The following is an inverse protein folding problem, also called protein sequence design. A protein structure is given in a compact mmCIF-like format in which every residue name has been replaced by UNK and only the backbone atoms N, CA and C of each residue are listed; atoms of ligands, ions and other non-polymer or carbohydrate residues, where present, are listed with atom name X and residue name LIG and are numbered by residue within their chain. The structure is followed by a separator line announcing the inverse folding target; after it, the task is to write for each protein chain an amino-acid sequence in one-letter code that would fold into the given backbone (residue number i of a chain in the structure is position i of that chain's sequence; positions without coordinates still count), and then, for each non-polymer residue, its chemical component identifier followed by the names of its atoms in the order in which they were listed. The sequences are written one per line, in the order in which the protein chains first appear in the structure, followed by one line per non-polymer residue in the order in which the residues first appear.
data_IF_970466739768
#
_entry.id   IF_970466739768
#
_cell.length_a   1.000
_cell.length_b   1.000
_cell.length_c   1.000
_cell.angle_alpha   90.00
_cell.angle_beta   90.00
_cell.angle_gamma   90.00
#
_symmetry.space_group_name_H-M   'P 1'
#
loop_
_entity.id
_entity.type
_entity.pdbx_description
1 polymer ?
#
# COMPACT_ATOMS: atom_id res chain seq x y z
N UNK A 1 6.48 -11.87 11.78
CA UNK A 1 6.76 -10.65 11.27
C UNK A 1 8.31 -10.92 10.04
N UNK A 2 8.43 -9.80 9.09
CA UNK A 2 9.02 -10.22 8.09
C UNK A 2 9.66 -9.11 7.80
N UNK A 3 11.09 -8.45 7.26
CA UNK A 3 11.49 -7.47 7.04
C UNK A 3 12.25 -7.75 5.61
N UNK A 4 11.77 -7.07 4.70
CA UNK A 4 12.63 -7.25 3.28
C UNK A 4 13.00 -5.95 2.51
N UNK A 5 14.45 -5.77 2.70
CA UNK A 5 15.23 -4.74 1.83
C UNK A 5 16.05 -5.08 0.55
N UNK A 6 15.82 -4.07 -0.14
CA UNK A 6 16.26 -4.69 -1.60
C UNK A 6 17.49 -3.51 -2.07
N UNK A 7 18.36 -3.64 -2.43
CA UNK A 7 19.05 -2.39 -2.99
C UNK A 7 18.68 -1.72 -3.85
N UNK A 8 19.63 -1.03 -4.22
CA UNK A 8 19.21 0.08 -5.56
C UNK A 8 19.51 -0.74 -6.68
N UNK A 9 17.97 -0.76 -7.88
CA UNK A 9 18.15 -1.51 -9.07
C UNK A 9 17.39 -0.70 -10.08
N UNK A 10 17.57 -1.20 -11.63
CA UNK A 10 16.96 -0.59 -12.59
C UNK A 10 15.30 -0.87 -12.41
N UNK A 11 15.03 -2.39 -12.05
CA UNK A 11 13.62 -2.81 -11.93
C UNK A 11 13.53 -3.56 -10.49
N UNK A 12 12.64 -3.58 -10.02
CA UNK A 12 12.52 -4.93 -8.83
C UNK A 12 11.08 -4.85 -9.27
N UNK A 13 11.08 -6.10 -8.82
CA UNK A 13 9.06 -7.03 -8.89
C UNK A 13 9.39 -7.81 -7.75
N UNK A 14 8.07 -8.11 -6.95
CA UNK A 14 7.97 -8.73 -5.79
C UNK A 14 6.64 -8.97 -5.23
N UNK A 15 6.42 -10.45 -5.34
CA UNK A 15 4.83 -10.82 -4.91
C UNK A 15 5.55 -11.62 -3.88
N UNK A 16 4.30 -11.20 -2.79
CA UNK A 16 4.07 -11.87 -1.21
C UNK A 16 2.29 -12.43 -1.32
N UNK A 17 2.80 -13.89 -1.24
CA UNK A 17 1.56 -14.29 -0.82
C UNK A 17 1.72 -14.58 0.46
N UNK A 18 0.79 -14.34 1.67
CA UNK A 18 0.63 -15.02 2.93
C UNK A 18 -0.30 -15.63 3.59
N UNK A 19 -1.19 -16.63 3.19
CA UNK A 19 -1.97 -17.55 3.53
C UNK A 19 -2.92 -17.58 5.11
N UNK A 20 -3.62 -17.21 5.74
CA UNK A 20 -4.55 -17.69 7.36
C UNK A 20 -2.73 -17.31 8.41
N UNK A 21 -3.49 -16.34 8.88
CA UNK A 21 -2.53 -16.09 10.11
C UNK A 21 -3.58 -15.24 11.31
N UNK A 22 -3.01 -15.55 12.76
CA UNK A 22 -3.71 -14.91 14.01
C UNK A 22 -3.16 -13.13 13.65
N UNK A 23 -1.83 -13.06 13.56
CA UNK A 23 -1.03 -11.80 13.09
C UNK A 23 -0.17 -11.60 12.18
N UNK A 24 -0.08 -10.83 10.90
CA UNK A 24 0.75 -10.89 10.28
C UNK A 24 1.59 -9.28 10.45
N UNK A 25 2.49 -9.26 10.19
CA UNK A 25 3.72 -8.05 10.06
C UNK A 25 4.32 -8.04 9.15
N UNK A 26 4.81 -7.32 7.98
CA UNK A 26 5.60 -6.80 7.43
C UNK A 26 5.91 -5.47 6.92
N UNK A 27 7.05 -5.71 6.73
CA UNK A 27 8.30 -3.87 6.57
C UNK A 27 8.92 -4.43 4.89
N UNK A 28 8.52 -3.34 4.08
CA UNK A 28 9.09 -3.49 2.99
C UNK A 28 9.75 -1.94 2.96
N UNK A 29 10.99 -1.90 2.62
CA UNK A 29 12.36 -0.97 2.67
C UNK A 29 13.30 -1.11 1.57
N UNK A 30 12.73 0.14 -0.13
CA UNK A 30 13.68 -0.17 -1.17
C UNK A 30 14.05 1.51 -1.08
N UNK A 31 15.34 1.72 -1.20
CA UNK A 31 16.39 2.98 -0.92
C UNK A 31 15.72 3.65 -2.18
N UNK A 32 16.20 3.18 -3.75
CA UNK A 32 16.13 3.23 -5.04
C UNK A 32 15.57 2.42 -5.95
N UNK A 33 14.90 2.52 -6.96
CA UNK A 33 14.65 2.07 -8.37
C UNK A 33 14.08 2.94 -9.25
N UNK A 34 14.22 2.71 -10.57
CA UNK A 34 13.99 3.25 -11.79
C UNK A 34 11.91 2.87 -11.55
N UNK A 35 11.85 1.50 -11.75
CA UNK A 35 10.57 1.16 -11.28
C UNK A 35 10.29 -0.10 -10.18
N UNK A 36 9.37 0.27 -9.64
CA UNK A 36 9.11 -0.45 -8.87
C UNK A 36 7.71 -1.47 -8.74
N UNK A 37 7.66 -3.27 -9.08
CA UNK A 37 6.18 -3.92 -8.59
C UNK A 37 6.54 -4.65 -7.54
N UNK A 38 5.06 -3.88 -6.79
CA UNK A 38 4.40 -4.85 -5.28
C UNK A 38 3.59 -5.14 -5.82
N UNK A 39 2.92 -6.57 -5.41
CA UNK A 39 1.83 -7.33 -5.05
C UNK A 39 1.72 -7.85 -3.84
N UNK A 40 0.86 -7.53 -2.88
CA UNK A 40 0.68 -8.18 -1.56
C UNK A 40 -0.45 -8.55 -1.44
N UNK A 41 -0.89 -9.93 -1.21
CA UNK A 41 -2.47 -10.25 -0.54
C UNK A 41 -1.89 -11.61 0.63
N UNK A 42 -2.92 -11.30 1.38
CA UNK A 42 -2.82 -11.63 2.22
C UNK A 42 -5.06 -12.24 2.91
N UNK A 43 -5.20 -13.65 2.16
CA UNK A 43 -6.28 -13.99 2.24
C UNK A 43 -6.89 -13.97 3.90
N UNK A 44 -6.23 -14.47 4.96
CA UNK A 44 -7.09 -14.59 5.82
C UNK A 44 -6.20 -14.14 6.83
N UNK A 45 -6.82 -12.96 7.89
CA UNK A 45 -5.95 -12.46 8.63
C UNK A 45 -6.76 -11.60 9.98
N UNK A 46 -6.70 -12.15 11.32
CA UNK A 46 -7.35 -11.09 12.36
C UNK A 46 -6.73 -10.10 12.54
N UNK A 47 -5.02 -10.25 12.50
CA UNK A 47 -4.57 -8.40 12.65
C UNK A 47 -3.52 -8.58 11.80
N UNK A 48 -3.65 -7.67 10.53
CA UNK A 48 -2.48 -7.35 9.62
C UNK A 48 -1.95 -6.01 9.76
N UNK A 49 -0.74 -5.78 10.08
CA UNK A 49 0.13 -4.80 9.82
C UNK A 49 1.41 -4.88 8.32
N UNK A 50 1.33 -3.75 7.83
CA UNK A 50 2.08 -3.44 6.92
C UNK A 50 2.65 -2.09 6.64
N UNK A 51 3.72 -2.30 6.51
CA UNK A 51 4.70 -0.81 6.52
C UNK A 51 5.61 -0.97 5.22
N UNK A 52 5.71 0.08 4.33
CA UNK A 52 5.88 0.22 2.39
C UNK A 52 6.54 1.19 2.56
N UNK A 53 8.01 1.34 2.87
CA UNK A 53 8.94 3.03 2.27
C UNK A 53 9.82 2.79 1.10
N UNK A 54 9.89 3.57 0.08
CA UNK A 54 10.46 3.61 -1.01
C UNK A 54 10.75 4.88 -1.28
N UNK A 55 12.00 5.52 -0.91
CA UNK A 55 12.41 6.71 -0.94
C UNK A 55 12.81 7.11 -2.12
N UNK A 56 13.24 6.78 -3.42
CA UNK A 56 13.03 6.88 -4.71
C UNK A 56 12.47 6.19 -5.62
N UNK A 57 11.69 6.45 -6.44
CA UNK A 57 11.40 6.02 -7.87
C UNK A 57 11.22 6.94 -8.53
N UNK A 58 11.56 6.16 -9.82
CA UNK A 58 10.75 6.78 -11.15
C UNK A 58 9.00 6.71 -11.04
N UNK A 59 8.85 5.26 -11.15
CA UNK A 59 7.54 4.70 -11.11
C UNK A 59 7.35 3.72 -10.20
N UNK A 60 6.15 3.50 -9.51
CA UNK A 60 5.77 2.64 -8.31
C UNK A 60 4.43 2.47 -8.65
N UNK A 61 4.60 0.66 -9.12
CA UNK A 61 2.93 -0.15 -8.67
C UNK A 61 3.11 -0.74 -8.06
N UNK A 62 1.79 -0.55 -6.70
CA UNK A 62 1.58 -1.34 -5.64
C UNK A 62 0.03 -1.60 -5.51
N UNK A 63 0.15 -2.95 -5.83
CA UNK A 63 -1.06 -3.96 -5.38
C UNK A 63 -1.03 -4.05 -4.19
N UNK A 64 -2.31 -3.93 -3.28
CA UNK A 64 -2.38 -4.79 -1.77
C UNK A 64 -4.35 -5.27 -1.65
N UNK A 65 -3.72 -6.46 -1.47
CA UNK A 65 -5.15 -7.38 -1.51
C UNK A 65 -5.28 -7.77 0.01
N UNK A 66 -6.66 -7.31 0.92
CA UNK A 66 -6.79 -8.26 2.16
C UNK A 66 -8.28 -8.65 1.98
N UNK A 67 -8.25 -9.74 1.66
CA UNK A 67 -9.86 -9.96 1.55
C UNK A 67 -10.83 -10.33 3.29
N UNK A 68 -9.99 -10.80 4.09
CA UNK A 68 -10.82 -10.86 4.98
C UNK A 68 -9.65 -10.51 6.13
N UNK A 69 -9.88 -9.31 7.18
CA UNK A 69 -9.31 -9.04 8.20
C UNK A 69 -10.75 -8.71 9.83
N UNK A 70 -10.00 -8.87 11.26
CA UNK A 70 -10.65 -8.14 11.82
C UNK A 70 -9.99 -6.76 11.73
N UNK A 71 -8.76 -6.35 11.94
CA UNK A 71 -7.95 -5.28 11.65
C UNK A 71 -7.19 -5.08 10.51
N UNK A 72 -6.91 -4.10 10.10
CA UNK A 72 -5.86 -3.69 8.94
C UNK A 72 -5.57 -2.02 9.10
N UNK A 73 -3.81 -2.35 9.09
CA UNK A 73 -3.04 -1.17 9.11
C UNK A 73 -2.19 -1.32 8.44
N UNK A 74 -2.13 0.01 7.29
CA UNK A 74 -1.03 0.32 6.24
C UNK A 74 -0.97 1.37 6.21
N UNK A 75 0.48 2.00 6.45
CA UNK A 75 1.37 2.59 6.21
C UNK A 75 2.48 2.65 5.02
N UNK A 76 1.87 3.94 4.20
CA UNK A 76 2.69 3.41 2.75
C UNK A 76 3.22 5.06 2.39
N UNK A 77 4.60 4.98 2.15
CA UNK A 77 5.43 6.28 2.10
C UNK A 77 6.33 6.27 0.92
N UNK A 78 6.53 7.39 -0.01
CA UNK A 78 7.18 7.23 -1.32
C UNK A 78 7.86 8.91 -1.02
N UNK A 79 8.65 9.37 -0.49
CA UNK A 79 9.20 10.79 -0.19
C UNK A 79 9.26 11.62 -2.37
N UNK A 80 9.80 10.26 -2.71
CA UNK A 80 9.91 11.47 -3.94
C UNK A 80 9.41 10.25 -5.29
N UNK A 81 8.28 10.92 -6.38
CA UNK A 81 8.05 9.67 -7.22
C UNK A 81 8.36 10.57 -8.63
N UNK A 82 8.08 10.14 -9.81
CA UNK A 82 7.37 11.12 -10.69
C UNK A 82 6.06 10.55 -11.34
N UNK A 83 5.94 8.85 -11.26
CA UNK A 83 4.70 8.13 -11.35
C UNK A 83 4.37 7.39 -10.13
N UNK A 84 2.95 7.58 -9.32
CA UNK A 84 2.29 6.11 -8.52
C UNK A 84 1.26 5.84 -8.51
N UNK A 85 0.85 4.50 -8.90
CA UNK A 85 -0.38 3.69 -9.16
C UNK A 85 -0.06 2.86 -7.55
N UNK A 86 -1.68 3.00 -7.10
CA UNK A 86 -2.01 2.40 -5.91
C UNK A 86 -3.31 1.82 -5.67
N UNK A 87 -3.41 0.51 -5.46
CA UNK A 87 -4.63 0.05 -5.98
C UNK A 87 -4.84 -0.87 -4.16
N UNK A 88 -5.42 -0.55 -3.09
CA UNK A 88 -5.76 -1.08 -2.08
C UNK A 88 -7.36 -1.64 -2.17
N UNK A 89 -7.28 -3.11 -1.80
CA UNK A 89 -8.61 -3.82 -1.93
C UNK A 89 -8.71 -4.27 -0.44
N UNK A 90 -9.97 -4.05 0.63
CA UNK A 90 -10.18 -4.52 1.49
C UNK A 90 -11.45 -5.04 1.73
N UNK A 91 -12.17 -6.34 1.02
CA UNK A 91 -13.42 -6.74 0.74
C UNK A 91 -14.20 -6.82 2.07
N UNK A 92 -13.58 -7.32 3.11
CA UNK A 92 -13.80 -7.39 4.60
C UNK A 92 -13.36 -7.02 5.48
N UNK A 93 -13.54 -6.29 6.69
CA UNK A 93 -12.33 -5.64 7.60
C UNK A 93 -14.03 -5.07 8.76
N UNK A 94 -13.53 -5.08 10.15
CA UNK A 94 -13.96 -4.50 11.21
C UNK A 94 -13.32 -2.92 11.18
N UNK A 95 -11.97 -2.94 10.99
CA UNK A 95 -11.31 -1.84 11.26
C UNK A 95 -10.23 -1.78 10.38
N UNK A 96 -10.04 -0.42 9.55
CA UNK A 96 -9.05 -0.46 8.35
C UNK A 96 -8.51 0.98 8.66
N UNK A 97 -7.54 0.96 8.65
CA UNK A 97 -5.93 2.05 9.16
C UNK A 97 -5.40 2.54 7.92
N UNK A 98 -5.39 3.70 6.78
CA UNK A 98 -4.81 3.70 6.02
C UNK A 98 -4.02 5.08 5.88
N UNK A 99 -2.82 5.07 6.24
CA UNK A 99 -1.80 6.11 6.27
C UNK A 99 -1.17 6.24 4.76
N UNK A 100 -1.38 7.16 4.01
CA UNK A 100 -0.72 7.48 2.71
C UNK A 100 -0.04 8.51 2.58
N UNK A 101 1.31 8.87 2.47
CA UNK A 101 2.00 9.82 2.70
C UNK A 101 2.86 10.16 1.28
N UNK A 102 2.75 10.72 -0.16
CA UNK A 102 3.78 11.32 -0.86
C UNK A 102 3.98 12.63 -1.14
N UNK A 103 4.79 13.46 -0.62
CA UNK A 103 5.63 14.43 -0.43
C UNK A 103 6.00 15.34 -1.90
N UNK A 104 6.41 14.41 -2.74
CA UNK A 104 6.77 15.14 -3.99
C UNK A 104 6.42 14.15 -5.29
N UNK A 105 5.19 13.71 -5.91
CA UNK A 105 4.94 13.22 -6.90
C UNK A 105 4.37 14.10 -8.14
N UNK A 106 4.71 13.95 -9.43
CA UNK A 106 4.70 14.44 -10.69
C UNK A 106 2.69 14.52 -10.62
N UNK A 107 3.05 13.12 -10.98
CA UNK A 107 1.34 11.98 -11.05
C UNK A 107 1.02 11.29 -9.80
N UNK A 108 -0.69 10.53 -9.33
CA UNK A 108 -0.53 9.80 -8.56
C UNK A 108 -2.26 9.21 -9.10
N UNK A 109 -2.03 8.28 -8.67
CA UNK A 109 -3.09 7.04 -9.19
C UNK A 109 -3.56 6.59 -8.22
N UNK A 110 -4.45 7.10 -6.84
CA UNK A 110 -4.88 5.77 -6.33
C UNK A 110 -6.55 5.25 -6.16
N UNK A 111 -6.51 4.16 -6.22
CA UNK A 111 -7.33 3.17 -5.80
C UNK A 111 -7.76 2.64 -4.37
N UNK A 112 -9.13 2.77 -4.04
CA UNK A 112 -9.15 1.94 -2.84
C UNK A 112 -10.77 1.72 -2.28
N UNK A 113 -10.92 0.45 -2.28
CA UNK A 113 -12.19 -0.06 -1.57
C UNK A 113 -11.99 -0.89 -1.01
N UNK A 114 -13.20 -0.47 -0.14
CA UNK A 114 -13.25 -1.16 1.54
C UNK A 114 -14.93 -1.59 1.86
N UNK A 115 -15.57 -2.23 0.67
CA UNK A 115 -17.13 -2.11 0.88
C UNK A 115 -17.64 -2.99 2.20
N UNK A 116 -17.11 -3.61 3.23
CA UNK A 116 -18.23 -4.15 4.28
C UNK A 116 -17.03 -3.73 5.17
N UNK A 117 -16.55 -2.83 5.41
CA UNK A 117 -15.78 -2.02 6.81
C UNK A 117 -16.95 -1.32 7.92
N UNK A 118 -16.38 -1.69 9.17
CA UNK A 118 -17.14 -1.39 10.27
C UNK A 118 -16.81 0.39 10.35
N UNK A 119 -15.32 -0.12 10.63
CA UNK A 119 -14.57 1.51 10.63
C UNK A 119 -13.75 1.74 9.62
N UNK A 120 -13.42 2.50 9.32
CA UNK A 120 -12.30 2.91 8.28
C UNK A 120 -11.87 4.43 8.69
N UNK A 121 -10.60 4.43 9.10
CA UNK A 121 -9.84 6.09 9.11
C UNK A 121 -8.98 5.80 7.68
N UNK A 122 -8.87 7.06 6.93
CA UNK A 122 -7.76 7.53 5.70
C UNK A 122 -7.25 8.70 6.06
N UNK A 123 -5.75 8.89 6.22
CA UNK A 123 -4.89 9.72 6.33
C UNK A 123 -4.43 9.92 4.72
N UNK A 124 -4.39 10.59 3.79
CA UNK A 124 -3.47 10.84 2.35
C UNK A 124 -3.01 12.16 2.60
N UNK A 125 -1.60 12.30 2.53
CA UNK A 125 -1.16 13.50 2.19
C UNK A 125 0.29 13.63 1.03
N UNK A 126 -0.14 15.31 0.28
CA UNK A 126 -0.01 15.10 -0.73
C UNK A 126 0.55 16.46 -1.47
N UNK A 127 1.43 17.55 -0.49
CA UNK A 127 1.74 18.90 -0.58
C UNK A 127 2.47 19.11 -1.62
N UNK A 128 3.39 18.15 -2.77
CA UNK A 128 3.87 18.64 -4.03
C UNK A 128 3.22 17.51 -5.30
N UNK A 129 2.42 17.19 -5.21
CA UNK A 129 1.75 16.93 -6.59
C UNK A 129 1.16 17.46 -7.93
N UNK A 130 1.90 17.46 -8.74
CA UNK A 130 1.01 18.60 -10.57
C UNK A 130 -0.51 17.61 -10.91
N UNK A 131 -0.63 16.25 -10.20
CA UNK A 131 -1.86 15.94 -10.83
C UNK A 131 -2.39 14.76 -10.09
N UNK A 132 -3.33 14.47 -9.41
CA UNK A 132 -3.36 13.71 -8.19
C UNK A 132 -4.94 13.15 -8.79
N UNK A 133 -5.06 11.84 -8.77
CA UNK A 133 -6.40 10.57 -9.03
C UNK A 133 -6.97 9.94 -7.75
N UNK A 134 -8.21 10.48 -7.10
CA UNK A 134 -8.37 9.33 -5.71
C UNK A 134 -9.88 8.97 -6.28
N UNK A 135 -9.87 7.92 -6.32
CA UNK A 135 -10.98 6.86 -6.40
C UNK A 135 -11.34 6.15 -4.77
N UNK A 136 -12.72 6.67 -4.31
CA UNK A 136 -12.52 5.45 -3.13
C UNK A 136 -14.13 5.41 -3.72
N UNK A 137 -14.02 4.49 -3.27
CA UNK A 137 -15.47 2.96 -3.61
C UNK A 137 -16.01 2.47 -2.11
N UNK A 138 -17.43 2.54 -1.82
CA UNK A 138 -17.66 1.96 -0.70
C UNK A 138 -18.97 1.54 -1.26
N UNK A 139 -19.02 0.05 -2.08
CA UNK A 139 -20.10 -0.56 -2.68
C UNK A 139 -21.03 -0.39 -1.39
N UNK A 140 -22.85 0.38 -1.33
CA UNK A 140 -23.70 -0.61 -0.77
C UNK A 140 -23.87 -1.74 -0.66
#
# INVERSE_FOLDING_TARGET
YLVITHPASKVCYLVITHPASKVCYLVITHPASKVCYLVITHPTSKVCYLVITHPASKVCYLVITHPTSKVCYLVITHPASKVCYLVITHPASKVCYLVITHPASKVGYFVITHPASKVCYLVITHPASKVCYLVITHPT
#
